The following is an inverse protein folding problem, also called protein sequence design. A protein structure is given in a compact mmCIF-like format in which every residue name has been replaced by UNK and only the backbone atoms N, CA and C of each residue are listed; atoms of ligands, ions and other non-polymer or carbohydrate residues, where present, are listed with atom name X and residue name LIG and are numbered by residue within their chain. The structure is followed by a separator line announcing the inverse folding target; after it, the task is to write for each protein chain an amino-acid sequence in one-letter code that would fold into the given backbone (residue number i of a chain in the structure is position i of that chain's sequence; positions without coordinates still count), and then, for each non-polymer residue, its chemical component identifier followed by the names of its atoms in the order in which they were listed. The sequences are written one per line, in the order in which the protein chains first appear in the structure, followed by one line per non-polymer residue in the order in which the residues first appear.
data_IF_794055443030
#
_entry.id   IF_794055443030
#
_cell.length_a   1.000
_cell.length_b   1.000
_cell.length_c   1.000
_cell.angle_alpha   90.00
_cell.angle_beta   90.00
_cell.angle_gamma   90.00
#
_symmetry.space_group_name_H-M   'P 1'
#
loop_
_entity.id
_entity.type
_entity.pdbx_description
1 polymer ?
#
# COMPACT_ATOMS: atom_id res chain seq x y z
N UNK A 1 3.53 56.80 18.56
CA UNK A 1 3.26 55.79 19.94
C UNK A 1 2.83 54.53 18.30
N UNK A 2 2.93 53.55 19.04
CA UNK A 2 3.19 52.13 17.63
C UNK A 2 1.48 51.87 17.72
N UNK A 3 1.95 51.06 16.18
CA UNK A 3 0.96 49.67 16.13
C UNK A 3 1.87 48.70 15.24
N UNK A 4 2.45 47.41 15.75
CA UNK A 4 2.80 46.79 15.27
C UNK A 4 2.11 45.23 14.85
N UNK A 5 1.98 45.15 13.69
CA UNK A 5 0.72 44.18 12.70
C UNK A 5 1.64 42.49 13.57
N UNK A 6 0.96 42.09 13.62
CA UNK A 6 1.30 40.74 14.68
C UNK A 6 1.01 40.01 13.14
N UNK A 7 2.17 39.68 12.45
CA UNK A 7 2.58 38.36 11.45
C UNK A 7 2.14 37.55 12.12
N UNK A 8 1.01 36.58 11.95
CA UNK A 8 1.29 35.04 12.80
C UNK A 8 1.76 34.47 12.16
N UNK A 9 2.97 33.74 12.07
CA UNK A 9 3.86 32.72 11.56
C UNK A 9 2.84 31.59 11.91
N UNK A 10 2.49 31.17 10.45
CA UNK A 10 1.90 29.84 9.88
C UNK A 10 2.94 29.07 9.92
N UNK A 11 3.01 28.11 11.19
CA UNK A 11 3.87 27.15 11.03
C UNK A 11 2.63 26.12 9.93
N UNK A 12 3.32 26.26 9.13
CA UNK A 12 3.08 24.91 7.90
C UNK A 12 3.58 23.58 8.99
N UNK A 13 3.01 22.89 9.34
CA UNK A 13 3.04 21.42 10.14
C UNK A 13 3.35 20.57 8.78
N UNK A 14 4.29 19.94 8.41
CA UNK A 14 4.86 19.59 7.06
C UNK A 14 4.00 18.24 7.18
N UNK A 15 3.01 18.46 6.25
CA UNK A 15 1.57 17.03 5.53
C UNK A 15 2.76 15.98 6.70
N UNK A 16 2.08 15.10 7.59
CA UNK A 16 2.49 13.75 7.80
C UNK A 16 3.16 13.15 6.60
N UNK A 17 4.30 12.84 5.75
CA UNK A 17 4.89 12.26 4.85
C UNK A 17 3.90 10.83 4.97
N UNK A 18 3.04 10.75 3.87
CA UNK A 18 2.30 9.78 3.76
C UNK A 18 3.21 8.99 3.37
N UNK A 19 3.63 7.27 4.39
CA UNK A 19 4.13 6.21 4.67
C UNK A 19 3.53 5.65 3.10
N UNK A 20 4.39 6.17 1.91
CA UNK A 20 3.75 5.34 0.73
C UNK A 20 4.57 3.81 0.35
N UNK A 21 3.66 2.85 0.79
CA UNK A 21 4.07 1.45 0.68
C UNK A 21 3.62 1.00 -0.74
N UNK A 22 3.22 1.73 -1.55
CA UNK A 22 2.79 1.41 -2.74
C UNK A 22 3.86 0.72 -3.52
N UNK A 23 5.21 1.47 -3.79
CA UNK A 23 6.33 0.38 -4.56
C UNK A 23 6.59 -0.26 -4.08
N UNK A 24 6.65 -0.86 -2.36
CA UNK A 24 7.01 -1.90 -1.94
C UNK A 24 6.27 -2.63 -2.14
N UNK A 25 4.93 -2.86 -2.11
CA UNK A 25 3.96 -3.29 -2.25
C UNK A 25 4.30 -3.81 -3.89
N UNK A 26 3.72 -3.28 -4.71
CA UNK A 26 3.59 -3.57 -5.84
C UNK A 26 4.91 -4.26 -6.25
N UNK A 27 6.62 -3.74 -6.20
CA UNK A 27 7.89 -4.90 -6.40
C UNK A 27 7.25 -5.71 -5.75
N UNK A 28 7.58 -6.24 -4.58
CA UNK A 28 7.04 -7.19 -4.05
C UNK A 28 6.08 -8.75 -4.39
N UNK A 29 5.03 -8.02 -4.60
CA UNK A 29 3.86 -8.74 -5.71
C UNK A 29 4.33 -9.42 -6.81
N UNK A 30 5.24 -8.16 -7.57
CA UNK A 30 5.80 -8.93 -8.94
C UNK A 30 6.78 -10.10 -8.95
N UNK A 31 7.82 -9.63 -7.88
CA UNK A 31 8.94 -10.51 -7.63
C UNK A 31 8.78 -11.92 -6.61
N UNK A 32 7.76 -11.52 -5.74
CA UNK A 32 7.65 -13.03 -4.96
C UNK A 32 5.99 -13.03 -4.00
N UNK A 33 5.04 -11.91 -5.15
CA UNK A 33 3.42 -12.18 -5.11
C UNK A 33 3.11 -13.46 -4.75
N UNK A 34 3.63 -14.72 -5.26
CA UNK A 34 3.16 -16.31 -5.21
C UNK A 34 3.16 -16.54 -3.50
N UNK A 35 3.75 -15.68 -2.60
CA UNK A 35 3.81 -16.04 -1.22
C UNK A 35 3.25 -14.79 -0.59
N UNK A 36 2.47 -14.22 -0.98
CA UNK A 36 1.50 -13.29 -0.46
C UNK A 36 2.50 -11.57 0.26
N UNK A 37 3.72 -12.15 0.29
CA UNK A 37 4.57 -11.22 1.09
C UNK A 37 3.62 -9.32 0.99
N UNK A 38 3.41 -8.94 0.04
CA UNK A 38 2.86 -7.54 -0.50
C UNK A 38 1.51 -7.47 0.52
N UNK A 39 0.68 -8.24 0.76
CA UNK A 39 -0.26 -8.22 1.83
C UNK A 39 0.06 -7.90 3.05
N UNK A 40 1.33 -8.64 3.66
CA UNK A 40 1.82 -8.35 4.70
C UNK A 40 2.49 -7.32 5.26
N UNK A 41 2.61 -6.54 4.03
CA UNK A 41 3.32 -5.33 3.83
C UNK A 41 2.11 -4.29 4.57
N UNK A 42 0.99 -3.97 3.75
CA UNK A 42 0.26 -3.77 4.18
C UNK A 42 -0.82 -4.04 5.38
N UNK A 43 -0.51 -5.00 6.25
CA UNK A 43 -0.94 -5.50 7.64
C UNK A 43 -2.16 -6.35 7.44
N UNK A 44 -2.37 -7.04 6.10
CA UNK A 44 -3.53 -7.83 5.86
C UNK A 44 -2.35 -9.33 5.93
N UNK A 45 -2.33 -10.17 7.42
CA UNK A 45 -1.71 -11.18 7.60
C UNK A 45 -2.69 -12.16 7.19
N UNK A 46 -4.00 -11.93 7.40
CA UNK A 46 -5.31 -13.23 7.38
C UNK A 46 -5.13 -13.52 6.03
N UNK A 47 -5.35 -12.75 4.90
CA UNK A 47 -5.41 -12.41 3.57
C UNK A 47 -3.77 -12.98 2.69
N UNK A 48 -2.62 -12.52 3.60
CA UNK A 48 -1.20 -13.24 2.88
C UNK A 48 -1.32 -14.27 3.46
N UNK A 49 -1.92 -15.08 4.43
CA UNK A 49 -1.76 -16.48 4.65
C UNK A 49 -3.08 -17.45 3.76
N UNK A 50 -3.70 -16.74 3.52
CA UNK A 50 -5.01 -17.34 2.57
C UNK A 50 -4.46 -17.55 1.09
N UNK A 51 -3.73 -16.47 0.97
CA UNK A 51 -3.01 -16.61 -0.36
C UNK A 51 -1.83 -17.95 -0.86
N UNK A 52 -1.08 -17.83 0.54
CA UNK A 52 -0.03 -18.81 0.79
C UNK A 52 -0.69 -20.20 0.54
N UNK A 53 -1.53 -20.35 1.39
CA UNK A 53 -2.71 -21.71 0.95
C UNK A 53 -3.08 -22.30 -0.38
N UNK A 54 -3.40 -21.11 -0.75
CA UNK A 54 -3.95 -21.18 -2.49
C UNK A 54 -3.32 -21.45 -2.97
N UNK A 55 -1.69 -20.75 -2.92
CA UNK A 55 -0.69 -20.94 -3.46
C UNK A 55 -0.42 -22.67 -3.46
N UNK A 56 -0.31 -23.37 -2.80
CA UNK A 56 0.27 -24.33 -2.44
C UNK A 56 -0.78 -25.43 -3.12
N UNK A 57 -2.39 -25.50 -2.44
CA UNK A 57 -2.98 -26.43 -3.09
C UNK A 57 -3.12 -26.05 -4.35
N UNK A 58 -3.33 -24.96 -4.92
CA UNK A 58 -2.89 -24.81 -6.55
C UNK A 58 -1.96 -25.51 -7.16
N UNK A 59 -0.67 -25.52 -6.63
CA UNK A 59 0.53 -25.87 -6.80
C UNK A 59 1.17 -24.54 -7.66
N UNK A 60 1.00 -23.37 -7.25
CA UNK A 60 1.74 -22.32 -7.53
C UNK A 60 0.91 -21.36 -9.01
N UNK A 61 -0.22 -22.18 -9.46
CA UNK A 61 -1.09 -21.72 -10.35
C UNK A 61 -1.74 -19.54 -9.79
N UNK A 62 -2.08 -19.95 -8.65
CA UNK A 62 -2.73 -18.82 -7.62
C UNK A 62 -1.70 -17.89 -7.98
N UNK A 63 -0.69 -17.74 -8.62
CA UNK A 63 0.63 -16.66 -7.82
C UNK A 63 0.26 -15.72 -9.49
N UNK A 64 -0.55 -15.79 -10.34
CA UNK A 64 -1.15 -14.86 -10.89
C UNK A 64 -1.67 -13.75 -10.53
N UNK A 65 -2.69 -14.35 -9.76
CA UNK A 65 -3.18 -13.09 -9.35
C UNK A 65 -2.24 -12.01 -8.39
N UNK A 66 -1.21 -12.29 -7.47
CA UNK A 66 -1.00 -11.18 -6.87
C UNK A 66 0.15 -10.53 -8.03
N UNK A 67 0.70 -11.51 -8.99
CA UNK A 67 1.02 -10.91 -10.14
C UNK A 67 0.23 -9.66 -10.66
N UNK A 68 -0.79 -9.73 -10.99
CA UNK A 68 -1.69 -8.76 -11.36
C UNK A 68 -2.17 -7.82 -10.58
N UNK A 69 -1.91 -7.82 -8.80
CA UNK A 69 -1.94 -7.16 -8.23
C UNK A 69 -1.15 -5.97 -8.37
N UNK A 70 0.27 -6.49 -8.08
CA UNK A 70 1.52 -6.00 -8.09
C UNK A 70 1.57 -4.71 -9.24
N UNK A 71 1.00 -4.92 -10.49
CA UNK A 71 0.87 -4.40 -11.67
C UNK A 71 0.30 -2.86 -11.19
N UNK A 72 -1.50 -3.39 -10.56
CA UNK A 72 -1.91 -2.57 -10.67
C UNK A 72 -1.94 -1.70 -9.46
N UNK A 73 -1.04 -2.20 -7.91
CA UNK A 73 -0.69 -1.23 -7.21
C UNK A 73 0.40 -0.09 -7.93
N UNK A 74 1.59 -0.59 -8.79
CA UNK A 74 2.46 0.29 -9.71
C UNK A 74 1.70 0.86 -10.35
N UNK A 75 0.87 1.34 -11.12
CA UNK A 75 -0.21 1.66 -11.85
C UNK A 75 -1.33 2.81 -11.31
N UNK A 76 -1.67 2.55 -10.21
CA UNK A 76 -2.88 3.54 -9.43
C UNK A 76 -1.45 5.05 -8.87
N UNK A 77 -2.72 5.47 -8.75
CA UNK A 77 -1.80 7.18 -8.29
C UNK A 77 -1.47 7.13 -6.75
N UNK A 78 -0.68 7.64 -5.63
CA UNK A 78 -0.45 7.16 -4.35
C UNK A 78 -1.41 7.60 -3.97
N UNK A 79 -2.01 8.52 -3.75
CA UNK A 79 -3.28 9.31 -2.95
C UNK A 79 -4.45 7.91 -3.15
N UNK A 80 -4.59 7.73 -4.54
CA UNK A 80 -5.77 6.33 -4.64
C UNK A 80 -5.25 4.95 -4.09
N UNK A 81 -4.12 4.67 -3.76
CA UNK A 81 -3.42 3.47 -3.35
C UNK A 81 -3.59 3.93 -1.70
N UNK A 82 -3.05 4.99 -1.09
CA UNK A 82 -3.64 5.23 0.27
C UNK A 82 -5.35 5.15 0.51
N UNK A 83 -5.83 5.55 -0.50
CA UNK A 83 -7.08 5.68 0.10
C UNK A 83 -7.93 3.71 -0.26
N UNK A 84 -7.57 3.16 -0.78
CA UNK A 84 -8.15 2.06 -1.19
C UNK A 84 -7.41 1.04 -0.26
N UNK A 85 -6.20 0.80 0.33
CA UNK A 85 -5.31 -0.11 0.54
C UNK A 85 -4.81 -0.08 1.97
N UNK A 86 -4.77 1.49 2.54
CA UNK A 86 -4.06 1.61 3.90
C UNK A 86 -5.11 2.06 4.71
N UNK A 87 -5.76 3.06 4.04
CA UNK A 87 -7.25 3.53 4.77
C UNK A 87 -8.60 2.47 4.61
N UNK A 88 -8.80 2.59 3.48
CA UNK A 88 -9.62 1.71 3.23
C UNK A 88 -10.04 0.30 3.22
N UNK A 89 -8.64 -0.46 3.69
CA UNK A 89 -8.46 -1.88 3.86
C UNK A 89 -9.04 -2.62 3.23
N UNK A 90 -8.66 -2.44 1.78
CA UNK A 90 -9.09 -3.15 0.61
C UNK A 90 -8.46 -4.43 0.35
N UNK A 91 -8.20 -5.57 0.73
CA UNK A 91 -7.30 -6.65 0.84
C UNK A 91 -7.07 -7.47 -0.66
N UNK A 92 -8.07 -7.06 -1.26
CA UNK A 92 -7.90 -7.84 -2.79
C UNK A 92 -8.75 -6.90 -3.53
N UNK A 93 -7.85 -7.10 -4.78
CA UNK A 93 -8.36 -5.99 -6.03
C UNK A 93 -9.06 -4.66 -5.74
#
# INVERSE_FOLDING_TARGET
MNTTENQGVQYTNPAPKQENKKIVAGVLALLIGSLGVHKFVLGYQKEGIIQIVATIFTCGVAGIIPFIEGIMYLTKSDEEFYQTYQVGRKPWF
#
